data_IF_436349048672
#
_entry.id   IF_436349048672
#
_cell.length_a   1.000
_cell.length_b   1.000
_cell.length_c   1.000
_cell.angle_alpha   90.00
_cell.angle_beta   90.00
_cell.angle_gamma   90.00
#
_symmetry.space_group_name_H-M   'P 1'
#
loop_
_entity.id
_entity.type
_entity.pdbx_description
1 polymer ?
#
# COMPACT_ATOMS: atom_id res chain seq x y z
N UNK A 1 -3.26 27.42 -37.90
CA UNK A 1 -4.59 27.04 -37.08
C UNK A 1 -4.60 25.62 -36.33
N UNK A 2 -4.60 25.51 -35.65
CA UNK A 2 -5.20 23.94 -34.85
C UNK A 2 -5.91 23.24 -35.37
N UNK A 3 -5.79 22.44 -35.12
CA UNK A 3 -7.09 21.29 -36.50
C UNK A 3 -8.00 21.11 -35.29
N UNK A 4 -8.76 20.89 -35.52
CA UNK A 4 -10.26 19.77 -34.63
C UNK A 4 -9.54 18.81 -33.60
N UNK A 5 -8.43 17.82 -34.59
CA UNK A 5 -8.10 16.83 -33.77
C UNK A 5 -7.06 17.52 -32.80
N UNK A 6 -6.81 18.04 -33.01
CA UNK A 6 -5.19 18.77 -31.85
C UNK A 6 -6.27 19.32 -30.63
N UNK A 7 -7.44 20.23 -30.67
CA UNK A 7 -8.45 20.70 -29.19
C UNK A 7 -8.68 18.92 -29.15
N UNK A 8 -8.97 18.10 -29.62
CA UNK A 8 -9.53 16.72 -29.05
C UNK A 8 -8.71 16.07 -28.67
N UNK A 9 -7.12 15.95 -28.53
CA UNK A 9 -6.27 15.65 -28.00
C UNK A 9 -5.63 16.58 -26.62
N UNK A 10 -5.48 17.69 -26.95
CA UNK A 10 -5.19 18.37 -25.72
C UNK A 10 -6.66 18.24 -24.63
N UNK A 11 -7.63 18.14 -24.80
CA UNK A 11 -9.03 18.46 -24.10
C UNK A 11 -8.98 16.53 -23.22
N UNK A 12 -8.15 15.56 -24.21
CA UNK A 12 -8.48 14.25 -24.05
C UNK A 12 -6.93 14.41 -22.80
N UNK A 13 -5.86 14.71 -22.95
CA UNK A 13 -4.46 14.85 -22.50
C UNK A 13 -5.22 15.66 -21.22
N UNK A 14 -5.36 16.47 -20.90
CA UNK A 14 -5.35 17.31 -20.12
C UNK A 14 -7.08 17.14 -19.10
N UNK A 15 -7.65 16.32 -19.36
CA UNK A 15 -8.60 15.81 -18.68
C UNK A 15 -8.39 14.01 -18.00
N UNK A 16 -7.04 13.45 -19.02
CA UNK A 16 -6.66 11.61 -18.54
C UNK A 16 -5.48 12.17 -17.34
N UNK A 17 -5.08 13.52 -17.55
CA UNK A 17 -3.67 13.64 -16.04
C UNK A 17 -3.86 13.22 -15.00
N UNK A 18 -5.12 13.76 -14.00
CA UNK A 18 -5.21 12.89 -12.69
C UNK A 18 -5.75 11.75 -12.59
N UNK A 19 -4.58 10.69 -11.82
CA UNK A 19 -4.94 9.66 -11.77
C UNK A 19 -5.82 9.05 -11.43
N UNK A 20 -7.15 10.02 -10.30
CA UNK A 20 -8.31 9.80 -10.12
C UNK A 20 -9.43 9.30 -11.50
N UNK A 21 -9.28 10.15 -12.13
CA UNK A 21 -10.05 10.32 -13.58
C UNK A 21 -10.16 9.36 -14.44
N UNK A 22 -8.48 9.08 -14.32
CA UNK A 22 -7.97 7.21 -15.01
C UNK A 22 -9.02 6.27 -14.39
N UNK A 23 -8.19 6.51 -13.11
CA UNK A 23 -9.59 5.41 -12.25
C UNK A 23 -10.99 5.31 -12.33
N UNK A 24 -11.85 6.25 -12.29
CA UNK A 24 -12.90 6.41 -12.92
C UNK A 24 -13.38 5.61 -14.00
N UNK A 25 -12.16 6.19 -15.25
CA UNK A 25 -12.62 5.66 -16.26
C UNK A 25 -12.65 4.14 -16.67
N UNK A 26 -11.62 3.58 -15.65
CA UNK A 26 -11.05 2.00 -15.92
C UNK A 26 -12.38 1.64 -14.92
N UNK A 27 -12.67 1.76 -13.69
CA UNK A 27 -14.16 1.38 -13.07
C UNK A 27 -15.61 1.49 -14.31
N UNK A 28 -15.92 2.50 -14.53
CA UNK A 28 -16.57 2.75 -15.56
C UNK A 28 -16.66 1.39 -17.05
N UNK A 29 -15.34 1.14 -17.40
CA UNK A 29 -15.35 0.44 -18.44
C UNK A 29 -15.68 -1.35 -18.01
N UNK A 30 -15.99 -1.20 -16.88
CA UNK A 30 -16.14 -2.63 -16.56
C UNK A 30 -17.43 -2.59 -16.09
N UNK A 31 -18.18 -1.46 -15.68
CA UNK A 31 -19.80 -1.22 -15.76
C UNK A 31 -20.22 -0.47 -14.65
N UNK A 32 -21.42 0.35 -15.45
CA UNK A 32 -22.10 1.66 -14.88
C UNK A 32 -22.23 1.34 -13.44
N UNK A 33 -21.71 2.41 -12.81
CA UNK A 33 -21.98 2.89 -11.24
C UNK A 33 -23.08 4.42 -11.40
N UNK A 34 -22.97 3.93 -9.71
CA UNK A 34 -24.05 5.19 -9.32
C UNK A 34 -22.76 6.14 -8.58
N UNK A 35 -23.31 7.79 -7.92
CA UNK A 35 -22.08 8.32 -7.57
C UNK A 35 -21.88 7.50 -6.38
N UNK A 36 -23.19 7.04 -5.47
CA UNK A 36 -22.34 6.64 -4.46
C UNK A 36 -21.71 5.52 -4.54
N UNK A 37 -21.66 4.43 -5.07
CA UNK A 37 -20.91 3.60 -5.66
C UNK A 37 -19.10 3.64 -5.77
N UNK A 38 -19.30 4.82 -6.70
CA UNK A 38 -18.21 5.40 -7.62
C UNK A 38 -17.30 6.07 -6.04
N UNK A 39 -17.95 7.10 -5.05
CA UNK A 39 -17.50 7.89 -3.72
C UNK A 39 -17.07 6.56 -2.99
N UNK A 40 -17.92 5.31 -2.67
CA UNK A 40 -17.31 4.48 -1.93
C UNK A 40 -15.96 3.66 -2.33
N UNK A 41 -15.94 3.71 -3.49
CA UNK A 41 -14.98 2.67 -4.04
C UNK A 41 -13.70 3.59 -4.51
N UNK A 42 -13.65 5.10 -4.32
CA UNK A 42 -12.75 6.11 -4.47
C UNK A 42 -12.29 6.16 -3.40
N UNK A 43 -13.04 6.83 -2.02
CA UNK A 43 -13.06 6.85 -0.92
C UNK A 43 -12.36 8.78 -0.64
N UNK A 44 -12.67 9.43 -1.94
CA UNK A 44 -12.89 10.69 -1.99
C UNK A 44 -13.89 11.52 -1.18
N UNK A 45 -13.78 12.66 -0.81
CA UNK A 45 -14.75 13.78 -0.69
C UNK A 45 -15.81 13.92 -1.75
N UNK A 46 -17.31 13.57 -1.63
CA UNK A 46 -18.48 13.81 -2.87
C UNK A 46 -18.31 14.91 -3.36
N UNK A 47 -17.80 16.23 -3.01
CA UNK A 47 -17.18 17.52 -3.72
C UNK A 47 -16.06 17.28 -4.71
N UNK A 48 -14.85 16.50 -4.34
CA UNK A 48 -13.91 15.97 -5.29
C UNK A 48 -14.32 15.20 -6.56
N UNK A 49 -15.13 14.09 -6.05
CA UNK A 49 -15.76 13.35 -7.14
C UNK A 49 -16.80 14.15 -8.13
N UNK A 50 -17.41 15.12 -7.70
CA UNK A 50 -18.26 15.65 -8.64
C UNK A 50 -17.64 16.70 -9.29
N UNK A 51 -16.72 17.19 -8.75
CA UNK A 51 -15.69 18.02 -9.58
C UNK A 51 -14.60 17.06 -10.82
N UNK A 52 -14.13 15.65 -10.18
CA UNK A 52 -13.94 14.87 -11.19
C UNK A 52 -15.04 14.51 -12.55
N UNK A 53 -16.23 14.09 -12.17
CA UNK A 53 -16.58 14.08 -13.37
C UNK A 53 -17.35 15.08 -13.90
N UNK A 54 -17.44 16.36 -13.19
CA UNK A 54 -17.76 16.96 -14.16
C UNK A 54 -16.87 17.58 -15.07
N UNK A 55 -15.05 17.66 -14.87
CA UNK A 55 -14.12 17.89 -15.51
C UNK A 55 -13.69 16.25 -16.51
N UNK A 56 -14.43 14.96 -15.87
CA UNK A 56 -14.75 14.27 -17.34
C UNK A 56 -15.75 14.33 -18.33
N UNK A 57 -16.59 15.62 -18.34
CA UNK A 57 -17.63 15.63 -19.50
C UNK A 57 -17.87 14.49 -20.17
N UNK A 58 -17.17 14.60 -21.88
CA UNK A 58 -17.82 13.57 -22.78
C UNK A 58 -17.21 12.40 -22.73
N UNK A 59 -15.79 11.53 -21.36
CA UNK A 59 -16.32 10.62 -21.26
C UNK A 59 -16.80 10.00 -20.39
N UNK A 60 -18.46 10.36 -19.63
CA UNK A 60 -18.79 9.95 -19.64
C UNK A 60 -20.35 10.49 -19.69
N UNK A 61 -21.34 9.26 -19.43
CA UNK A 61 -22.51 9.50 -19.75
C UNK A 61 -23.52 9.41 -18.41
N UNK A 62 -24.26 10.24 -17.82
CA UNK A 62 -24.85 9.90 -16.65
C UNK A 62 -26.47 9.37 -17.88
N UNK A 63 -26.95 7.51 -17.28
CA UNK A 63 -28.22 7.59 -17.60
C UNK A 63 -29.64 8.10 -16.79
N UNK A 64 -30.50 7.37 -17.21
CA UNK A 64 -31.60 7.55 -16.82
C UNK A 64 -31.53 7.18 -15.21
N UNK A 65 -31.88 6.18 -15.32
CA UNK A 65 -31.37 5.23 -13.97
C UNK A 65 -30.12 5.87 -12.51
N UNK A 66 -29.63 7.29 -13.08
CA UNK A 66 -28.56 7.74 -12.21
C UNK A 66 -27.08 7.40 -12.08
N UNK A 67 -26.89 5.83 -13.21
CA UNK A 67 -25.78 5.43 -13.03
C UNK A 67 -25.14 6.39 -14.42
N UNK A 68 -23.58 6.33 -13.60
CA UNK A 68 -22.82 6.97 -14.80
C UNK A 68 -21.73 5.49 -15.44
N UNK A 69 -21.65 5.38 -17.29
CA UNK A 69 -21.21 4.64 -17.99
C UNK A 69 -20.19 5.72 -18.38
N UNK A 70 -19.50 5.11 -19.39
CA UNK A 70 -18.03 5.49 -20.63
C UNK A 70 -18.80 5.40 -21.31
N UNK A 71 -18.53 7.07 -22.68
CA UNK A 71 -19.07 7.43 -23.91
C UNK A 71 -18.23 6.16 -24.60
N UNK A 72 -19.06 6.44 -26.28
CA UNK A 72 -18.23 5.69 -27.17
C UNK A 72 -16.35 6.34 -26.96
N UNK A 73 -16.25 7.91 -26.56
CA UNK A 73 -15.57 8.54 -26.51
C UNK A 73 -14.48 8.48 -25.92
N UNK A 74 -15.09 8.19 -24.21
CA UNK A 74 -14.55 7.31 -23.20
C UNK A 74 -14.01 6.11 -23.16
N UNK A 75 -14.42 4.96 -23.73
CA UNK A 75 -13.97 3.90 -24.60
C UNK A 75 -13.08 3.89 -25.15
N UNK A 76 -13.08 4.51 -26.42
CA UNK A 76 -11.61 4.69 -26.99
C UNK A 76 -10.78 5.49 -26.52
N UNK A 77 -10.95 6.06 -25.42
CA UNK A 77 -9.83 6.86 -24.43
C UNK A 77 -9.41 5.62 -23.63
N UNK A 78 -9.77 4.52 -22.70
CA UNK A 78 -9.65 3.40 -21.70
C UNK A 78 -8.76 3.13 -22.63
N UNK A 79 -8.96 2.31 -23.71
CA UNK A 79 -8.42 1.88 -24.73
C UNK A 79 -6.74 1.97 -25.13
N UNK A 80 -6.68 3.20 -25.71
CA UNK A 80 -5.43 3.82 -25.28
C UNK A 80 -4.59 4.01 -24.62
N UNK A 81 -5.51 4.56 -22.88
CA UNK A 81 -4.49 4.37 -21.74
C UNK A 81 -3.75 2.99 -21.31
N UNK A 82 -4.97 2.02 -21.82
CA UNK A 82 -4.06 0.39 -21.85
C UNK A 82 -2.55 0.37 -22.44
N UNK A 83 -2.74 0.76 -23.27
CA UNK A 83 -1.44 0.75 -24.68
C UNK A 83 -0.05 1.39 -23.97
N UNK A 84 -0.33 2.33 -23.12
CA UNK A 84 0.34 3.39 -22.18
C UNK A 84 0.59 3.08 -21.27
N UNK A 85 -0.06 2.48 -20.07
CA UNK A 85 0.07 2.03 -18.40
C UNK A 85 0.78 0.97 -18.34
N UNK A 86 1.37 -0.01 -19.32
CA UNK A 86 1.45 -1.41 -19.27
C UNK A 86 3.20 -0.69 -18.55
N UNK A 87 4.29 0.19 -18.61
CA UNK A 87 5.06 0.66 -17.97
C UNK A 87 5.11 1.35 -16.76
N UNK A 88 3.71 1.95 -15.84
CA UNK A 88 3.87 2.94 -14.98
C UNK A 88 3.17 1.95 -13.96
N UNK A 89 3.31 0.67 -13.83
CA UNK A 89 2.40 0.60 -12.47
C UNK A 89 3.22 -0.05 -11.34
N UNK A 90 3.78 1.27 -11.07
CA UNK A 90 5.06 1.76 -9.68
C UNK A 90 4.23 2.64 -9.24
N UNK A 91 3.85 2.57 -7.95
CA UNK A 91 3.27 4.10 -7.10
C UNK A 91 1.39 4.08 -7.15
N UNK A 92 0.54 3.21 -7.13
CA UNK A 92 -0.53 3.78 -6.37
C UNK A 92 -0.37 3.34 -4.97
N UNK A 93 -0.61 4.56 -4.15
CA UNK A 93 -0.52 4.32 -2.63
C UNK A 93 -1.88 3.44 -2.34
N UNK A 94 -1.73 1.87 -1.82
CA UNK A 94 -2.14 1.23 -1.54
C UNK A 94 -2.06 1.07 0.38
N UNK A 95 -2.33 1.99 0.85
CA UNK A 95 -2.48 1.91 2.37
C UNK A 95 -3.05 2.18 3.43
N UNK A 96 -4.25 1.49 3.08
CA UNK A 96 -5.68 1.26 3.68
C UNK A 96 -6.26 0.22 3.92
N UNK A 97 -5.95 -0.98 3.62
CA UNK A 97 -6.50 -1.72 3.75
C UNK A 97 -5.08 -3.45 3.74
N UNK A 98 -4.25 -3.45 4.47
CA UNK A 98 -3.60 -4.41 4.63
C UNK A 98 -4.49 -5.99 5.15
N UNK A 99 -4.83 -6.83 5.10
CA UNK A 99 -5.70 -7.78 5.33
C UNK A 99 -5.33 -7.74 6.76
N UNK A 100 -6.43 -8.10 7.72
CA UNK A 100 -6.54 -8.40 9.47
C UNK A 100 -5.45 -9.51 9.56
N UNK A 101 -5.45 -10.16 8.80
CA UNK A 101 -4.80 -11.63 9.06
C UNK A 101 -3.11 -10.79 9.05
N UNK A 102 -2.55 -9.73 8.62
CA UNK A 102 -1.30 -9.47 8.58
C UNK A 102 -0.80 -8.70 10.30
N UNK A 103 -1.85 -7.99 10.71
CA UNK A 103 -1.79 -7.81 12.28
C UNK A 103 -1.67 -8.81 12.90
N UNK A 104 -1.91 -10.08 13.05
CA UNK A 104 -2.12 -11.23 13.80
C UNK A 104 -0.60 -11.87 13.32
N UNK A 105 -0.12 -11.88 12.75
CA UNK A 105 1.28 -12.24 12.34
C UNK A 105 2.24 -11.26 12.55
N UNK A 106 1.85 -9.89 12.45
CA UNK A 106 3.00 -8.96 13.08
C UNK A 106 3.06 -8.93 14.85
N UNK A 107 1.69 -9.33 15.68
CA UNK A 107 1.54 -9.98 16.68
C UNK A 107 1.98 -10.83 17.23
N UNK A 108 2.15 -12.12 16.68
CA UNK A 108 2.74 -13.16 17.44
C UNK A 108 4.45 -13.03 16.76
N UNK A 109 5.26 -12.33 15.85
CA UNK A 109 6.24 -12.03 15.66
C UNK A 109 7.02 -11.28 16.82
N UNK A 110 6.39 -10.02 17.23
CA UNK A 110 6.30 -9.52 18.46
C UNK A 110 6.70 -10.50 19.73
N UNK A 111 5.33 -11.04 20.04
CA UNK A 111 6.00 -12.22 20.82
C UNK A 111 6.89 -12.84 20.77
N UNK A 112 7.20 -13.58 19.60
CA UNK A 112 8.50 -14.67 19.55
C UNK A 112 9.88 -13.58 19.87
N UNK A 113 9.33 -12.45 19.23
CA UNK A 113 10.99 -11.37 19.68
C UNK A 113 11.21 -11.19 21.21
N UNK A 114 10.27 -11.59 21.90
CA UNK A 114 10.00 -10.85 23.66
C UNK A 114 10.79 -12.03 24.17
N UNK A 115 10.27 -13.18 23.75
CA UNK A 115 10.28 -14.41 24.36
C UNK A 115 11.72 -14.56 24.27
N UNK A 116 12.63 -14.56 22.88
CA UNK A 116 13.65 -14.87 22.04
C UNK A 116 14.50 -13.41 23.73
N UNK A 117 14.58 -12.68 23.63
CA UNK A 117 14.76 -11.79 24.19
C UNK A 117 15.44 -12.00 25.54
N UNK A 118 14.00 -12.32 26.49
CA UNK A 118 14.23 -13.37 27.24
C UNK A 118 14.84 -14.48 27.41
N UNK A 119 14.72 -15.42 26.67
CA UNK A 119 15.50 -16.93 26.63
C UNK A 119 17.57 -16.17 26.16
N UNK A 120 17.49 -15.29 25.70
CA UNK A 120 18.82 -14.81 25.87
C UNK A 120 19.39 -14.12 27.06
N UNK A 121 18.44 -13.34 27.79
CA UNK A 121 19.11 -13.05 29.01
C UNK A 121 19.64 -13.89 30.26
N UNK A 122 18.82 -14.73 30.13
CA UNK A 122 18.83 -16.39 30.41
C UNK A 122 20.20 -17.02 30.84
N UNK A 123 20.69 -16.96 29.33
CA UNK A 123 21.61 -17.55 28.59
C UNK A 123 22.82 -16.62 29.15
N UNK A 124 22.56 -15.45 29.07
CA UNK A 124 23.80 -14.59 29.29
C UNK A 124 24.39 -14.30 30.98
N UNK A 125 23.03 -14.36 31.60
CA UNK A 125 23.39 -14.91 33.00
C UNK A 125 23.95 -16.01 33.88
N UNK A 126 23.29 -17.04 33.01
CA UNK A 126 24.07 -18.23 33.50
C UNK A 126 25.31 -18.68 33.05
N UNK A 127 25.75 -17.92 31.66
CA UNK A 127 27.39 -18.22 31.18
C UNK A 127 28.00 -16.97 32.29
N UNK A 128 27.78 -15.69 32.92
CA UNK A 128 28.60 -14.62 33.77
C UNK A 128 28.52 -15.05 35.29
N UNK A 129 27.46 -16.13 35.40
CA UNK A 129 27.13 -16.87 36.54
C UNK A 129 28.81 -17.81 36.59
N UNK A 130 28.61 -18.68 35.54
CA UNK A 130 29.99 -20.27 35.50
C UNK A 130 31.18 -19.29 35.30
N UNK A 131 31.21 -18.23 34.78
CA UNK A 131 32.40 -17.49 34.43
C UNK A 131 33.17 -16.91 36.07
N UNK A 132 32.27 -16.71 36.78
CA UNK A 132 32.46 -16.27 37.95
C UNK A 132 33.40 -17.50 38.85
N UNK A 133 32.45 -18.49 38.98
CA UNK A 133 31.95 -20.06 39.66
C UNK A 133 33.74 -20.79 39.12
N UNK A 134 34.04 -20.33 37.87
CA UNK A 134 35.37 -21.09 37.43
C UNK A 134 36.42 -19.75 38.06
N UNK A 135 36.45 -18.88 38.34
CA UNK A 135 37.25 -17.91 38.29
C UNK A 135 37.68 -18.06 40.07
N UNK A 136 36.53 -18.20 40.69
CA UNK A 136 36.68 -18.83 42.41
C UNK A 136 37.49 -19.89 42.48
N UNK A 137 37.02 -21.12 41.69
CA UNK A 137 37.59 -22.28 41.71
C UNK A 137 39.04 -21.94 41.53
N UNK A 138 39.18 -21.02 40.41
CA UNK A 138 40.91 -21.46 40.19
C UNK A 138 41.46 -20.75 41.12
N UNK A 139 41.09 -19.51 41.86
CA UNK A 139 41.50 -18.67 42.82
C UNK A 139 42.17 -19.89 43.74
N UNK A 140 41.20 -20.63 44.12
CA UNK A 140 41.39 -21.50 44.97
C UNK A 140 42.25 -22.64 44.67
N UNK A 141 41.94 -23.01 44.01
CA UNK A 141 43.34 -24.41 43.18
C UNK A 141 44.72 -23.73 43.19
N UNK A 142 44.79 -22.53 42.72
CA UNK A 142 46.40 -22.18 43.53
C UNK A 142 46.88 -21.25 44.32
N UNK A 143 45.69 -21.10 45.24
CA UNK A 143 46.03 -21.11 47.28
C UNK A 143 46.23 -22.38 47.84
N UNK A 144 45.48 -23.38 47.33
CA UNK A 144 46.19 -24.78 47.71
C UNK A 144 47.37 -25.15 47.41
N UNK A 145 47.52 -24.59 45.68
CA UNK A 145 48.98 -25.24 45.40
C UNK A 145 49.65 -24.94 46.17
N UNK A 146 49.94 -23.47 46.44
CA UNK A 146 50.96 -22.06 46.95
C UNK A 146 51.18 -23.09 48.48
N UNK A 147 50.23 -23.34 49.28
CA UNK A 147 50.50 -23.67 50.55
C UNK A 147 50.72 -25.44 50.33
N UNK A 148 50.88 -25.62 49.66
CA UNK A 148 51.82 -27.22 49.49
C UNK A 148 52.94 -27.46 48.87
N UNK A 149 53.70 -26.00 48.32
CA UNK A 149 54.95 -26.00 47.99
C UNK A 149 56.01 -25.59 49.19
#
# INVERSE_FOLDING_TARGET
MSGPEEETYSIMFTSLRHPARRKILKMLSEKSMTFSQLLDKLGIPGSQLTYHLESLGEFIVKMETGKYKLSSFGEASVSMMKGAEEVESVHTNKFSSLPVRWKSIFAVLIIGIVLLASMSYVQYASFNQLSRDYGLLKADFERVKSQNQ
#
